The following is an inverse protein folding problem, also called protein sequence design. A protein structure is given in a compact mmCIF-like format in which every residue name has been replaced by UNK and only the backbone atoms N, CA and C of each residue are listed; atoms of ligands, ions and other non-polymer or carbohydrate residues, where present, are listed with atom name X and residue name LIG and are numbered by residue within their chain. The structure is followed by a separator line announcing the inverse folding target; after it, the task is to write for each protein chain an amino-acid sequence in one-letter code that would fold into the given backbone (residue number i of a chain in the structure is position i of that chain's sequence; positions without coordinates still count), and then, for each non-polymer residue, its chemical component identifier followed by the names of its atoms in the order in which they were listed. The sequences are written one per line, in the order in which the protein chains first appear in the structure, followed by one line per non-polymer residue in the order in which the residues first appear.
data_IF_925970262923
#
_entry.id   IF_925970262923
#
_cell.length_a   1.000
_cell.length_b   1.000
_cell.length_c   1.000
_cell.angle_alpha   90.00
_cell.angle_beta   90.00
_cell.angle_gamma   90.00
#
_symmetry.space_group_name_H-M   'P 1'
#
loop_
_entity.id
_entity.type
_entity.pdbx_description
1 polymer ?
#
# COMPACT_ATOMS: atom_id res chain seq x y z
N UNK A 1 -13.32 -24.33 -24.84
CA UNK A 1 -12.72 -22.26 -24.66
C UNK A 1 -13.33 -21.44 -23.74
N UNK A 2 -15.01 -22.37 -22.91
CA UNK A 2 -15.07 -21.78 -22.03
C UNK A 2 -14.25 -21.22 -20.89
N UNK A 3 -13.68 -22.25 -20.65
CA UNK A 3 -12.55 -22.66 -19.33
C UNK A 3 -11.52 -21.26 -19.74
N UNK A 4 -11.10 -21.56 -20.76
CA UNK A 4 -9.70 -20.38 -21.24
C UNK A 4 -10.29 -19.23 -21.09
N UNK A 5 -11.30 -18.94 -21.61
CA UNK A 5 -11.56 -17.58 -21.03
C UNK A 5 -12.17 -17.12 -19.75
N UNK A 6 -12.43 -17.80 -19.44
CA UNK A 6 -12.55 -17.71 -17.49
C UNK A 6 -10.80 -17.71 -17.08
N UNK A 7 -10.34 -18.59 -17.44
CA UNK A 7 -9.02 -18.60 -17.01
C UNK A 7 -8.65 -17.15 -17.39
N UNK A 8 -8.30 -16.77 -18.40
CA UNK A 8 -8.21 -15.63 -19.40
C UNK A 8 -8.30 -14.33 -18.24
N UNK A 9 -9.72 -14.36 -17.85
CA UNK A 9 -9.84 -13.24 -17.55
C UNK A 9 -9.62 -13.12 -15.88
N UNK A 10 -9.71 -14.41 -14.75
CA UNK A 10 -9.15 -14.48 -13.80
C UNK A 10 -7.69 -13.97 -13.98
N UNK A 11 -6.92 -14.58 -14.76
CA UNK A 11 -5.80 -14.61 -14.55
C UNK A 11 -4.85 -12.99 -14.75
N UNK A 12 -5.88 -12.30 -15.05
CA UNK A 12 -5.96 -10.67 -15.69
C UNK A 12 -6.33 -10.22 -14.50
N UNK A 13 -7.35 -10.31 -13.62
CA UNK A 13 -7.41 -9.86 -12.72
C UNK A 13 -6.51 -9.99 -11.52
N UNK A 14 -6.44 -11.37 -11.53
CA UNK A 14 -5.21 -11.19 -10.42
C UNK A 14 -4.03 -10.99 -10.43
N UNK A 15 -3.45 -10.71 -12.01
CA UNK A 15 -2.35 -9.71 -12.68
C UNK A 15 -2.45 -8.16 -11.43
N UNK A 16 -3.98 -7.75 -11.96
CA UNK A 16 -3.95 -6.63 -11.29
C UNK A 16 -4.14 -6.28 -10.37
N UNK A 17 -4.79 -7.79 -9.51
CA UNK A 17 -4.88 -7.52 -8.21
C UNK A 17 -3.49 -7.35 -7.20
N UNK A 18 -2.08 -8.31 -8.21
CA UNK A 18 -1.33 -8.36 -7.60
C UNK A 18 -0.01 -6.76 -7.74
N UNK A 19 -0.35 -6.57 -9.11
CA UNK A 19 0.26 -5.00 -9.16
C UNK A 19 -0.63 -4.00 -8.08
N UNK A 20 -1.89 -3.74 -8.12
CA UNK A 20 -2.11 -3.03 -7.10
C UNK A 20 -1.44 -3.19 -5.23
N UNK A 21 -1.56 -4.72 -5.04
CA UNK A 21 -1.22 -4.83 -3.68
C UNK A 21 0.48 -4.81 -3.87
N UNK A 22 1.00 -4.61 -4.75
CA UNK A 22 2.67 -4.23 -4.79
C UNK A 22 2.72 -2.90 -4.77
N UNK A 23 2.10 -2.39 -5.58
CA UNK A 23 1.91 -0.71 -5.61
C UNK A 23 1.84 -0.29 -4.44
N UNK A 24 0.59 -0.31 -3.29
CA UNK A 24 0.45 0.02 -2.56
C UNK A 24 1.75 -0.44 -1.18
N UNK A 25 2.21 -1.53 -0.85
CA UNK A 25 2.97 -2.20 -0.57
C UNK A 25 4.37 -1.29 -0.92
N UNK A 26 4.68 -1.07 -2.21
CA UNK A 26 5.96 0.13 -2.85
C UNK A 26 5.90 1.40 -1.85
N UNK A 27 4.55 2.10 -1.84
CA UNK A 27 4.11 3.10 -1.12
C UNK A 27 4.48 2.95 -0.04
N UNK A 28 4.45 2.14 0.75
CA UNK A 28 4.38 1.71 2.46
C UNK A 28 5.63 2.05 2.95
N UNK A 29 6.46 1.09 2.01
CA UNK A 29 8.28 0.30 2.46
C UNK A 29 8.61 1.98 1.83
N UNK A 30 8.46 3.16 1.25
CA UNK A 30 9.14 4.15 0.87
C UNK A 30 8.36 5.06 2.32
N UNK A 31 7.26 4.81 2.86
CA UNK A 31 6.92 5.96 4.05
C UNK A 31 8.03 5.00 5.39
N UNK A 32 8.14 4.29 5.41
CA UNK A 32 8.45 3.27 6.51
C UNK A 32 10.37 3.68 5.97
N UNK A 33 11.10 3.73 5.58
CA UNK A 33 12.07 4.10 5.14
C UNK A 33 12.27 5.34 6.03
N UNK A 34 11.32 6.66 5.57
CA UNK A 34 10.92 8.08 5.74
C UNK A 34 11.26 7.94 7.77
N UNK A 35 10.34 6.80 8.23
CA UNK A 35 10.08 6.59 9.31
C UNK A 35 11.44 6.17 10.13
N UNK A 36 11.84 5.48 9.73
CA UNK A 36 13.66 4.99 10.05
C UNK A 36 14.28 6.17 9.86
N UNK A 37 14.77 7.06 8.91
CA UNK A 37 15.05 8.20 8.62
C UNK A 37 14.97 9.13 9.80
N UNK A 38 13.81 9.38 9.91
CA UNK A 38 13.26 10.28 11.11
C UNK A 38 14.04 9.75 12.78
N UNK A 39 13.42 8.16 12.97
CA UNK A 39 14.40 7.52 14.07
C UNK A 39 15.56 8.14 14.58
N UNK A 40 16.48 7.86 13.11
CA UNK A 40 17.86 7.76 13.39
C UNK A 40 18.44 9.37 13.05
N UNK A 41 17.14 10.46 12.90
CA UNK A 41 17.85 11.81 12.72
C UNK A 41 18.79 11.76 11.59
N UNK A 42 18.06 10.91 10.49
CA UNK A 42 18.96 11.24 8.83
C UNK A 42 19.15 12.74 8.89
N UNK A 43 20.14 12.78 7.64
CA UNK A 43 20.23 14.41 7.14
C UNK A 43 19.00 14.77 6.54
N UNK A 44 18.13 16.20 7.23
CA UNK A 44 17.30 16.24 6.04
C UNK A 44 17.32 17.18 4.31
N UNK A 45 18.73 17.51 4.72
CA UNK A 45 19.00 17.81 3.29
C UNK A 45 19.79 16.66 1.95
N UNK A 46 20.01 15.59 2.77
CA UNK A 46 20.29 14.55 1.81
C UNK A 46 19.14 14.52 0.87
N UNK A 47 19.26 13.89 -0.62
CA UNK A 47 18.47 14.00 -1.78
C UNK A 47 17.27 12.59 -1.35
N UNK A 48 18.33 11.45 -0.84
CA UNK A 48 17.09 10.55 -0.63
C UNK A 48 16.04 10.72 0.94
N UNK A 49 16.73 10.92 1.68
CA UNK A 49 15.66 11.46 2.34
C UNK A 49 15.06 12.55 2.48
N UNK A 50 15.07 13.43 1.65
CA UNK A 50 13.90 14.31 0.99
C UNK A 50 13.52 14.20 0.19
N UNK A 51 13.52 12.58 -0.69
CA UNK A 51 12.45 12.14 -1.13
C UNK A 51 11.72 11.53 -0.38
N UNK A 52 12.34 10.88 0.38
CA UNK A 52 10.97 9.91 1.40
C UNK A 52 9.99 10.97 1.71
N UNK A 53 10.86 12.19 2.39
CA UNK A 53 9.67 12.92 3.08
C UNK A 53 9.05 13.69 2.18
N UNK A 54 8.85 13.70 1.19
CA UNK A 54 7.89 14.09 -0.28
C UNK A 54 7.19 13.68 -0.41
N UNK A 55 7.54 11.54 -0.33
CA UNK A 55 6.50 10.87 -0.85
C UNK A 55 5.92 10.64 0.60
N UNK A 56 6.18 10.57 1.43
CA UNK A 56 5.72 10.30 2.79
C UNK A 56 4.71 11.81 2.98
N UNK A 57 4.97 13.16 2.18
CA UNK A 57 3.74 14.25 2.16
C UNK A 57 2.68 13.72 1.16
N UNK A 58 3.39 13.39 0.23
CA UNK A 58 2.06 12.79 -0.73
C UNK A 58 1.08 12.20 -0.29
N UNK A 59 1.45 11.01 0.22
CA UNK A 59 0.82 9.57 0.35
C UNK A 59 0.70 9.49 1.84
N UNK A 60 0.84 9.53 2.55
CA UNK A 60 0.57 9.70 4.08
C UNK A 60 -0.23 11.18 4.45
N UNK A 61 -0.62 11.89 3.97
CA UNK A 61 -0.87 13.31 4.62
C UNK A 61 -2.08 13.00 5.32
N UNK A 62 -2.98 12.33 4.88
CA UNK A 62 -4.03 11.59 6.25
C UNK A 62 -3.54 10.99 7.33
N UNK A 63 -2.75 10.75 7.94
CA UNK A 63 -1.81 10.49 9.45
C UNK A 63 -0.95 11.53 9.28
N UNK A 64 -0.77 12.45 9.04
CA UNK A 64 0.36 13.82 9.38
C UNK A 64 -0.30 14.58 10.67
N UNK A 65 0.22 14.31 11.82
CA UNK A 65 0.23 15.03 13.02
C UNK A 65 -1.13 14.24 13.64
N UNK A 66 -1.71 13.15 12.97
CA UNK A 66 -2.53 12.36 13.39
C UNK A 66 -2.55 12.19 15.06
N UNK A 67 -1.07 11.93 15.46
CA UNK A 67 -0.70 11.54 17.08
C UNK A 67 0.52 12.65 17.30
N UNK A 68 0.28 13.20 18.54
CA UNK A 68 1.16 14.41 18.63
C UNK A 68 1.31 14.44 19.71
N UNK A 69 2.64 12.81 20.42
CA UNK A 69 2.84 12.64 21.59
C UNK A 69 4.17 14.05 21.49
N UNK A 70 4.81 14.58 22.91
CA UNK A 70 5.42 15.69 23.16
C UNK A 70 7.07 15.83 22.06
N UNK A 71 7.52 14.60 22.14
CA UNK A 71 8.41 14.10 21.22
C UNK A 71 8.11 14.20 19.67
N UNK A 72 8.49 14.99 19.10
CA UNK A 72 8.41 15.39 17.35
C UNK A 72 8.94 13.92 17.05
N UNK A 73 10.26 13.57 17.12
CA UNK A 73 10.50 12.42 16.11
C UNK A 73 9.68 11.28 16.45
N UNK A 74 9.13 10.37 17.54
CA UNK A 74 8.22 9.69 18.23
C UNK A 74 6.60 10.16 17.21
N UNK A 75 6.38 10.89 17.45
CA UNK A 75 5.12 11.71 16.67
C UNK A 75 5.19 11.35 14.85
N UNK A 76 6.36 12.17 14.71
CA UNK A 76 6.07 11.67 12.76
C UNK A 76 6.78 10.13 12.79
N UNK A 77 7.47 9.13 13.28
CA UNK A 77 7.99 8.06 13.29
C UNK A 77 6.19 7.31 13.50
N UNK A 78 5.54 7.42 14.35
CA UNK A 78 4.13 6.49 14.50
C UNK A 78 3.15 6.91 13.52
N UNK A 79 3.46 8.22 13.04
CA UNK A 79 2.38 8.60 12.11
C UNK A 79 2.42 8.04 10.88
N UNK A 80 4.26 8.31 10.44
CA UNK A 80 4.56 7.26 9.54
C UNK A 80 3.95 5.66 8.93
N UNK A 81 4.04 5.30 10.50
CA UNK A 81 4.22 4.16 10.48
C UNK A 81 2.85 3.48 10.42
N UNK A 82 1.72 4.19 11.07
CA UNK A 82 0.33 4.36 10.63
C UNK A 82 -0.24 4.61 9.13
N UNK A 83 0.69 5.52 8.37
CA UNK A 83 -0.33 5.28 7.02
C UNK A 83 0.69 4.37 6.12
N UNK A 84 1.18 4.27 6.62
CA UNK A 84 2.62 2.50 5.56
C UNK A 84 1.19 1.56 6.15
N UNK A 85 0.86 1.35 7.52
CA UNK A 85 -0.28 0.20 7.46
C UNK A 85 -1.05 0.15 6.80
N UNK A 86 -2.11 1.49 6.70
CA UNK A 86 -3.14 2.17 5.90
C UNK A 86 -2.88 1.66 4.84
N UNK A 87 -1.66 1.96 4.12
CA UNK A 87 -1.59 1.25 2.76
C UNK A 87 -1.56 0.27 2.34
N UNK A 88 -0.88 -0.42 3.25
CA UNK A 88 -0.90 -2.32 3.09
C UNK A 88 -2.09 -2.47 3.03
N UNK A 89 -3.16 -2.22 3.86
CA UNK A 89 -4.49 -3.28 4.62
C UNK A 89 -5.29 -2.57 3.16
N UNK A 90 -5.12 -1.38 2.57
CA UNK A 90 -5.89 -0.91 1.31
C UNK A 90 -5.41 -2.11 0.46
N UNK A 91 -4.06 -1.86 0.00
CA UNK A 91 -3.95 -2.57 -1.04
C UNK A 91 -4.07 -3.99 -1.13
N UNK A 92 -4.69 -4.66 0.47
CA UNK A 92 -4.56 -6.30 0.76
C UNK A 92 -6.11 -5.90 0.55
N UNK A 93 -7.13 -4.93 0.74
CA UNK A 93 -8.50 -5.04 0.35
C UNK A 93 -9.38 -4.64 -0.50
N UNK A 94 -8.10 -3.76 -1.51
CA UNK A 94 -8.51 -4.19 -2.88
C UNK A 94 -8.14 -4.55 -3.60
N UNK A 95 -7.24 -5.78 -3.46
CA UNK A 95 -6.62 -6.82 -4.35
C UNK A 95 -7.61 -8.23 -4.14
N UNK A 96 -8.04 -7.86 -2.91
CA UNK A 96 -9.15 -9.03 -2.45
C UNK A 96 -10.34 -8.59 -3.26
N UNK A 97 -10.87 -7.23 -3.28
CA UNK A 97 -12.20 -7.25 -3.84
C UNK A 97 -11.89 -6.93 -5.49
N UNK A 98 -10.69 -7.15 -6.00
CA UNK A 98 -10.30 -7.24 -7.88
C UNK A 98 -10.50 -8.66 -8.03
N UNK A 99 -9.80 -9.84 -7.13
CA UNK A 99 -9.96 -11.09 -7.51
C UNK A 99 -11.60 -11.33 -7.05
N UNK A 100 -12.35 -11.20 -6.15
CA UNK A 100 -13.45 -11.07 -5.94
C UNK A 100 -14.35 -11.01 -7.33
N UNK A 101 -14.21 -10.00 -8.56
CA UNK A 101 -14.64 -9.68 -9.76
C UNK A 101 -14.62 -11.02 -10.48
N UNK A 102 -13.84 -11.65 -9.84
CA UNK A 102 -13.41 -12.66 -11.16
C UNK A 102 -14.07 -13.86 -11.15
N UNK A 103 -14.14 -14.49 -12.60
CA UNK A 103 -15.16 -15.34 -12.97
C UNK A 103 -15.10 -16.50 -12.08
N UNK A 104 -15.03 -16.54 -10.87
CA UNK A 104 -15.50 -17.26 -10.04
C UNK A 104 -16.22 -17.48 -9.64
N UNK A 105 -17.17 -16.47 -9.70
CA UNK A 105 -18.72 -16.67 -9.59
C UNK A 105 -19.13 -17.63 -11.04
N UNK A 106 -18.51 -17.37 -12.12
CA UNK A 106 -19.21 -18.19 -13.03
C UNK A 106 -18.44 -19.53 -13.11
N UNK A 107 -17.24 -20.00 -12.40
CA UNK A 107 -17.20 -21.10 -11.82
C UNK A 107 -18.02 -21.70 -11.04
N UNK A 108 -18.70 -21.52 -10.24
CA UNK A 108 -19.90 -21.61 -9.62
C UNK A 108 -21.31 -21.86 -10.73
N UNK A 109 -21.56 -21.17 -11.28
CA UNK A 109 -22.38 -21.27 -12.43
C UNK A 109 -22.20 -22.61 -13.08
N UNK A 110 -21.16 -22.53 -13.54
CA UNK A 110 -20.99 -23.55 -14.22
C UNK A 110 -21.32 -24.93 -13.33
N UNK A 111 -20.44 -25.24 -12.15
CA UNK A 111 -20.96 -26.43 -11.30
C UNK A 111 -22.34 -26.58 -11.33
N UNK A 112 -23.32 -25.64 -11.25
CA UNK A 112 -24.66 -25.96 -11.04
C UNK A 112 -25.23 -26.34 -12.19
#
# INVERSE_FOLDING_TARGET
MRYMASNGAAQILSIVATIVRVACAAIAGVIVIHAVFVLFEANPANGLVSFTASWRDTFGWFTKDLFTPSNPKIAETINDVLAAVVWVVVGSLLSKLIVRMTPATTSKAKES
#
